data_IF_991344172760
#
_entry.id   IF_991344172760
#
_cell.length_a   1.000
_cell.length_b   1.000
_cell.length_c   1.000
_cell.angle_alpha   90.00
_cell.angle_beta   90.00
_cell.angle_gamma   90.00
#
_symmetry.space_group_name_H-M   'P 1'
#
loop_
_entity.id
_entity.type
_entity.pdbx_description
1 polymer ?
#
# COMPACT_ATOMS: atom_id res chain seq x y z
N UNK A 1 33.95 56.22 2.16
CA UNK A 1 34.18 55.13 1.87
C UNK A 1 33.63 53.98 3.33
N UNK A 2 32.71 53.09 2.65
CA UNK A 2 32.26 52.10 3.58
C UNK A 2 31.16 51.76 2.49
N UNK A 3 31.12 50.48 1.88
CA UNK A 3 30.42 49.89 0.63
C UNK A 3 29.91 48.83 1.85
N UNK A 4 28.70 48.61 2.46
CA UNK A 4 28.24 47.94 3.23
C UNK A 4 27.82 46.61 2.23
N UNK A 5 28.60 45.03 2.49
CA UNK A 5 28.08 44.56 1.87
C UNK A 5 26.80 43.77 2.15
N UNK A 6 25.68 43.77 1.98
CA UNK A 6 24.71 42.92 2.68
C UNK A 6 24.89 41.83 1.99
N UNK A 7 25.04 40.43 2.56
CA UNK A 7 24.79 39.03 2.16
C UNK A 7 23.24 38.38 2.70
N UNK A 8 22.56 38.31 1.79
CA UNK A 8 21.48 38.06 1.63
C UNK A 8 21.99 36.61 2.00
N UNK A 9 21.42 36.04 3.16
CA UNK A 9 21.77 34.85 2.97
C UNK A 9 20.32 34.32 2.79
N UNK A 10 19.97 33.41 1.42
CA UNK A 10 19.07 32.69 1.03
C UNK A 10 18.51 31.90 1.83
N UNK A 11 18.00 31.45 2.87
CA UNK A 11 17.75 30.14 3.36
C UNK A 11 16.59 29.85 2.65
N UNK A 12 16.96 28.08 1.71
CA UNK A 12 16.33 27.98 1.46
C UNK A 12 15.80 26.55 1.98
N UNK A 13 14.44 27.22 2.03
CA UNK A 13 13.65 25.85 2.59
C UNK A 13 13.49 24.45 1.90
N UNK A 14 14.09 23.77 2.74
CA UNK A 14 14.03 22.39 1.98
C UNK A 14 13.07 21.39 2.27
N UNK A 15 11.82 21.58 1.46
CA UNK A 15 10.19 20.99 2.06
C UNK A 15 10.82 19.37 1.57
N UNK A 16 11.39 18.56 2.20
CA UNK A 16 11.07 17.10 2.27
C UNK A 16 9.85 16.72 2.22
N UNK A 17 8.40 16.32 1.25
CA UNK A 17 7.74 15.73 0.99
C UNK A 17 7.78 14.60 1.34
N UNK A 18 7.58 14.17 3.05
CA UNK A 18 7.52 12.63 3.03
C UNK A 18 6.17 12.22 1.92
N UNK A 19 7.08 11.46 1.63
CA UNK A 19 6.37 10.34 -0.13
C UNK A 19 5.73 9.15 1.26
N UNK A 20 4.13 9.64 1.40
CA UNK A 20 3.16 8.51 2.29
C UNK A 20 3.78 6.91 1.59
N UNK A 21 3.62 6.02 1.95
CA UNK A 21 4.13 4.85 1.09
C UNK A 21 2.76 4.54 0.81
N UNK A 22 2.58 4.53 -0.46
CA UNK A 22 1.52 3.84 -1.21
C UNK A 22 1.08 2.42 -0.47
N UNK A 23 2.03 1.79 -0.60
CA UNK A 23 2.07 0.39 0.13
C UNK A 23 2.27 0.40 1.51
N UNK A 24 1.55 -0.10 2.64
CA UNK A 24 2.11 -0.16 4.00
C UNK A 24 1.67 -1.53 4.74
N UNK A 25 2.00 -1.97 5.73
CA UNK A 25 2.07 -2.97 6.42
C UNK A 25 1.63 -2.59 7.86
N UNK A 26 0.26 -2.17 8.31
CA UNK A 26 -0.57 -1.32 9.71
C UNK A 26 -0.15 -2.27 10.65
N UNK A 27 -0.14 -3.15 10.87
CA UNK A 27 0.10 -4.49 11.74
C UNK A 27 0.02 -5.40 10.89
N UNK A 28 0.86 -6.66 11.67
CA UNK A 28 1.52 -8.30 11.50
C UNK A 28 0.29 -8.88 10.42
N UNK A 29 0.16 -9.29 9.12
CA UNK A 29 -0.07 -10.01 8.02
C UNK A 29 -1.85 -9.07 7.58
N UNK A 30 -1.17 -7.70 7.66
CA UNK A 30 -1.96 -6.92 6.97
C UNK A 30 -1.17 -5.72 6.26
N UNK A 31 -1.51 -6.07 4.82
CA UNK A 31 -1.26 -5.22 3.62
C UNK A 31 -2.32 -4.15 3.67
N UNK A 32 -1.96 -2.89 3.23
CA UNK A 32 -2.74 -1.82 2.56
C UNK A 32 -2.04 -0.80 1.46
N UNK A 33 -3.16 -0.66 0.89
CA UNK A 33 -3.02 0.34 -0.70
C UNK A 33 -3.79 1.10 -0.60
N UNK A 34 -2.85 2.46 -0.32
CA UNK A 34 -3.79 3.45 -0.35
C UNK A 34 -4.10 4.43 -1.81
N UNK A 35 -3.51 4.09 -2.96
CA UNK A 35 -4.37 4.32 -3.61
C UNK A 35 -5.43 3.18 -4.66
N UNK A 36 -4.89 1.67 -4.19
CA UNK A 36 -6.12 1.30 -4.95
C UNK A 36 -7.16 1.15 -3.78
N UNK A 37 -7.17 1.86 -2.41
CA UNK A 37 -7.98 1.57 -1.67
C UNK A 37 -8.61 0.73 -0.56
N UNK A 38 -7.35 -0.31 -0.64
CA UNK A 38 -7.96 -1.87 0.00
C UNK A 38 -6.50 -2.15 1.12
N UNK A 39 -6.90 -3.00 1.81
CA UNK A 39 -6.30 -3.76 2.97
C UNK A 39 -6.88 -4.85 2.62
N UNK A 40 -5.92 -6.13 2.67
CA UNK A 40 -5.58 -7.33 2.76
C UNK A 40 -4.83 -8.23 3.52
N UNK A 41 -5.51 -9.66 4.25
CA UNK A 41 -4.98 -10.19 4.97
C UNK A 41 -4.64 -11.89 4.33
N UNK A 42 -4.23 -12.82 5.50
CA UNK A 42 -3.97 -13.89 4.36
C UNK A 42 -4.82 -14.74 3.92
N UNK A 43 -6.44 -14.05 4.01
CA UNK A 43 -7.37 -14.82 3.63
C UNK A 43 -7.85 -14.13 2.13
N UNK A 44 -7.67 -12.66 1.97
CA UNK A 44 -7.65 -11.86 0.98
C UNK A 44 -8.23 -10.62 1.31
N UNK A 45 -8.73 -9.88 0.49
CA UNK A 45 -8.94 -8.40 0.26
C UNK A 45 -10.04 -8.22 1.38
N UNK A 46 -9.75 -7.44 2.33
CA UNK A 46 -10.35 -7.84 3.62
C UNK A 46 -11.12 -5.96 4.27
N UNK A 47 -12.54 -6.07 3.96
CA UNK A 47 -13.21 -5.21 4.22
C UNK A 47 -13.29 -4.49 5.91
N UNK A 48 -13.09 -5.08 6.79
CA UNK A 48 -12.87 -4.46 8.49
C UNK A 48 -11.41 -4.21 8.13
N UNK A 49 -9.81 -4.16 7.76
CA UNK A 49 -9.19 -3.61 7.88
C UNK A 49 -9.12 -2.63 6.83
N UNK A 50 -9.62 -2.92 5.58
CA UNK A 50 -10.09 -1.44 4.70
C UNK A 50 -10.51 -0.37 5.61
N UNK A 51 -11.88 -0.32 6.31
CA UNK A 51 -12.36 0.54 7.44
C UNK A 51 -11.63 0.97 7.82
N UNK A 52 -10.86 0.01 9.09
CA UNK A 52 -10.11 0.45 10.24
C UNK A 52 -8.46 1.33 9.36
N UNK A 53 -8.04 1.24 8.47
CA UNK A 53 -6.95 1.66 8.23
C UNK A 53 -7.11 2.78 6.77
N UNK A 54 -7.93 2.48 5.96
CA UNK A 54 -8.36 3.70 4.91
C UNK A 54 -9.80 4.04 5.32
N UNK A 55 -10.80 4.23 6.16
CA UNK A 55 -11.37 4.37 6.31
C UNK A 55 -12.77 3.98 6.30
N UNK A 56 -14.15 4.67 6.53
CA UNK A 56 -15.29 3.82 6.25
C UNK A 56 -15.88 4.64 4.67
N UNK A 57 -15.29 5.97 4.04
CA UNK A 57 -15.30 5.81 2.82
C UNK A 57 -14.85 4.79 1.34
N UNK A 58 -13.54 4.30 1.93
CA UNK A 58 -13.08 3.37 1.59
C UNK A 58 -13.95 2.61 1.48
N UNK A 59 -14.20 1.42 2.66
CA UNK A 59 -14.61 0.25 2.77
C UNK A 59 -15.74 0.46 1.92
N UNK A 60 -17.17 1.42 1.36
CA UNK A 60 -18.22 1.87 0.90
C UNK A 60 -17.80 1.90 -0.75
N UNK A 61 -16.82 2.73 -0.98
CA UNK A 61 -16.44 2.26 -2.14
C UNK A 61 -16.06 0.85 -3.06
N UNK A 62 -14.75 0.45 -1.73
CA UNK A 62 -14.76 -1.29 -2.05
C UNK A 62 -15.60 -2.39 -2.24
N UNK A 63 -16.74 -2.17 -1.52
CA UNK A 63 -18.48 -2.93 -1.48
C UNK A 63 -18.82 -2.65 -2.87
N UNK A 64 -18.99 -1.38 -3.29
CA UNK A 64 -19.75 -0.91 -4.48
C UNK A 64 -19.05 -1.89 -5.81
N UNK A 65 -17.24 -1.99 -6.07
CA UNK A 65 -16.67 -2.39 -6.71
C UNK A 65 -16.45 -3.90 -6.93
N UNK A 66 -16.80 -4.90 -5.58
CA UNK A 66 -16.80 -5.70 -5.52
C UNK A 66 -17.73 -6.81 -5.71
N UNK A 67 -18.83 -5.57 -4.82
CA UNK A 67 -20.28 -7.02 -4.15
C UNK A 67 -19.66 -7.50 -3.44
N UNK A 68 -20.93 -8.29 -2.41
CA UNK A 68 -20.87 -9.52 -1.94
C UNK A 68 -20.46 -10.81 -1.97
N UNK A 69 -20.66 -11.36 -3.59
CA UNK A 69 -20.05 -12.65 -4.13
C UNK A 69 -18.69 -12.73 -4.99
N UNK A 70 -17.68 -11.64 -4.66
CA UNK A 70 -16.99 -11.56 -5.26
C UNK A 70 -15.82 -12.18 -4.89
N UNK A 71 -14.42 -12.71 -5.48
CA UNK A 71 -13.36 -13.83 -4.92
C UNK A 71 -12.63 -12.85 -4.92
N UNK A 72 -12.65 -12.28 -3.52
CA UNK A 72 -11.26 -11.82 -2.57
C UNK A 72 -10.01 -12.16 -2.44
N UNK A 73 -9.95 -13.47 -2.60
CA UNK A 73 -8.50 -14.04 -2.69
C UNK A 73 -7.18 -14.09 -3.51
N UNK A 74 -8.01 -13.15 -5.04
CA UNK A 74 -6.55 -13.14 -6.06
C UNK A 74 -7.07 -11.53 -6.46
N UNK A 75 -5.87 -10.62 -5.55
CA UNK A 75 -5.64 -9.55 -5.83
C UNK A 75 -4.03 -8.84 -6.59
N UNK A 76 -3.80 -7.54 -7.22
CA UNK A 76 -3.46 -6.81 -7.35
C UNK A 76 -3.40 -5.75 -6.92
N UNK A 77 -1.73 -5.05 -5.73
CA UNK A 77 -1.88 -3.69 -5.88
C UNK A 77 -1.50 -3.10 -6.46
N UNK A 78 -1.35 -1.44 -6.49
CA UNK A 78 -0.63 -0.07 -7.17
C UNK A 78 0.68 -0.47 -7.65
N UNK A 79 1.11 -1.47 -7.32
CA UNK A 79 2.66 -1.18 -7.34
C UNK A 79 2.94 -2.46 -8.74
N UNK A 80 1.99 -3.18 -8.61
CA UNK A 80 2.03 -4.61 -9.58
C UNK A 80 2.11 -5.57 -8.95
N UNK A 81 2.23 -5.65 -7.19
CA UNK A 81 2.47 -6.84 -6.68
C UNK A 81 1.20 -7.60 -6.58
N UNK A 82 1.06 -9.00 -6.68
CA UNK A 82 -0.06 -9.72 -7.11
C UNK A 82 -0.12 -10.62 -5.88
N UNK A 83 -1.13 -11.23 -5.36
CA UNK A 83 -1.37 -12.06 -4.34
C UNK A 83 -2.68 -12.84 -5.02
N UNK A 84 -2.19 -14.44 -4.70
CA UNK A 84 -3.10 -15.04 -4.11
C UNK A 84 -3.01 -16.28 -3.06
N UNK A 85 -4.22 -15.84 -2.32
CA UNK A 85 -4.18 -15.83 -0.91
C UNK A 85 -4.68 -17.29 -0.79
N UNK A 86 -5.54 -18.00 -1.60
CA UNK A 86 -5.52 -19.84 -1.42
C UNK A 86 -4.05 -20.69 -1.60
N UNK A 87 -3.38 -20.00 -2.68
CA UNK A 87 -2.14 -20.17 -2.99
C UNK A 87 -0.85 -20.29 -1.88
N UNK A 88 -1.48 -18.94 -1.18
CA UNK A 88 -0.39 -18.31 -0.41
C UNK A 88 0.89 -17.80 -1.17
N UNK A 89 0.45 -17.05 -1.89
CA UNK A 89 1.63 -16.67 -2.86
C UNK A 89 1.69 -15.41 -3.26
N UNK A 90 2.20 -14.20 -2.80
CA UNK A 90 2.57 -12.89 -3.88
C UNK A 90 3.72 -12.97 -4.80
N UNK A 91 3.21 -12.54 -6.01
CA UNK A 91 4.77 -12.15 -6.87
C UNK A 91 4.54 -10.59 -7.49
N UNK A 92 5.77 -10.43 -8.15
CA UNK A 92 6.11 -9.22 -8.34
C UNK A 92 5.01 -8.35 -9.38
N UNK A 93 4.22 -9.24 -10.14
CA UNK A 93 3.38 -8.83 -11.18
C UNK A 93 2.31 -9.94 -11.85
N UNK A 94 1.21 -10.45 -11.95
CA UNK A 94 0.48 -11.30 -12.10
C UNK A 94 1.00 -12.12 -13.14
N UNK A 95 1.97 -11.74 -14.34
CA UNK A 95 2.42 -12.44 -15.39
C UNK A 95 3.77 -12.78 -15.00
N UNK A 96 4.42 -11.87 -14.20
CA UNK A 96 5.64 -12.92 -13.61
C UNK A 96 5.70 -13.24 -12.45
N UNK A 97 6.02 -14.87 -12.50
CA UNK A 97 6.17 -15.90 -11.45
C UNK A 97 7.04 -15.55 -10.10
N UNK A 98 7.82 -14.66 -10.55
CA UNK A 98 9.14 -13.70 -9.28
C UNK A 98 7.91 -13.81 -8.15
N UNK A 99 8.47 -14.23 -6.97
CA UNK A 99 8.06 -14.12 -6.02
C UNK A 99 8.05 -12.61 -5.49
N UNK A 100 7.29 -11.97 -4.27
CA UNK A 100 7.25 -10.90 -3.85
C UNK A 100 7.84 -11.06 -2.49
N UNK A 101 8.86 -10.73 -1.81
CA UNK A 101 9.33 -11.22 -0.61
C UNK A 101 8.82 -10.40 0.36
N UNK A 102 7.98 -9.17 0.26
CA UNK A 102 7.57 -8.26 1.37
C UNK A 102 6.41 -8.78 1.03
N UNK A 103 5.42 -8.76 -0.02
CA UNK A 103 3.98 -9.57 0.40
C UNK A 103 4.02 -10.47 1.04
N UNK A 104 5.22 -11.95 0.84
CA UNK A 104 4.97 -13.52 0.87
C UNK A 104 4.98 -13.69 2.68
N UNK A 105 5.95 -12.66 2.90
CA UNK A 105 6.97 -12.34 4.31
C UNK A 105 5.24 -11.74 4.98
N UNK A 106 5.12 -10.64 4.90
CA UNK A 106 3.48 -9.52 5.52
C UNK A 106 2.93 -10.71 5.97
N UNK A 107 2.43 -11.28 4.60
CA UNK A 107 0.99 -12.13 4.55
C UNK A 107 0.98 -13.21 4.85
N UNK A 108 2.13 -14.35 4.31
CA UNK A 108 2.06 -15.23 4.85
C UNK A 108 3.49 -16.36 5.72
N UNK A 109 4.28 -15.33 6.26
CA UNK A 109 5.75 -15.42 6.97
C UNK A 109 6.30 -16.40 6.42
N UNK A 110 6.32 -16.15 4.61
CA UNK A 110 7.40 -17.43 3.97
C UNK A 110 8.85 -16.38 3.98
N UNK A 111 9.48 -17.13 3.92
CA UNK A 111 11.25 -16.40 4.13
C UNK A 111 11.67 -16.26 2.73
#
# INVERSE_FOLDING_TARGET
>A
MKRFIICLALTMIVSTALAERVIYSPDDGVLCDRKSGFCADREGVSMAYTEQYLGKKAAQKLLKVMGSDSDMSSFTMSNGMHCETREKNCTISKINNKPDQVGNITLFGKK
#
